data_IF_841288307316
#
_entry.id   IF_841288307316
#
_cell.length_a   1.000
_cell.length_b   1.000
_cell.length_c   1.000
_cell.angle_alpha   90.00
_cell.angle_beta   90.00
_cell.angle_gamma   90.00
#
_symmetry.space_group_name_H-M   'P 1'
#
loop_
_entity.id
_entity.type
_entity.pdbx_description
1 polymer ?
#
# COMPACT_ATOMS: atom_id res chain seq x y z
N UNK A 1 9.15 10.68 -22.83
CA UNK A 1 8.38 9.96 -22.63
C UNK A 1 8.45 8.96 -23.79
N UNK A 2 8.19 9.62 -25.27
CA UNK A 2 7.69 8.98 -26.44
C UNK A 2 9.08 8.48 -26.83
N UNK A 3 10.37 8.46 -26.65
CA UNK A 3 11.34 8.38 -27.73
C UNK A 3 11.98 7.08 -27.01
N UNK A 4 11.76 6.93 -25.77
CA UNK A 4 11.90 5.53 -25.02
C UNK A 4 11.28 4.57 -25.66
N UNK A 5 9.87 4.51 -25.66
CA UNK A 5 9.10 3.92 -26.30
C UNK A 5 8.76 3.82 -27.44
N UNK A 6 9.21 4.87 -28.52
CA UNK A 6 10.05 4.70 -30.14
C UNK A 6 10.81 3.35 -30.12
N UNK A 7 12.01 3.84 -29.59
CA UNK A 7 13.07 2.93 -29.75
C UNK A 7 13.07 1.16 -29.15
N UNK A 8 12.05 0.92 -28.46
CA UNK A 8 11.14 -0.01 -27.86
C UNK A 8 10.61 -0.65 -29.28
N UNK A 9 9.60 0.06 -29.63
CA UNK A 9 8.75 -0.32 -30.96
C UNK A 9 9.36 -0.75 -32.08
N UNK A 10 10.78 -0.19 -32.22
CA UNK A 10 11.33 0.26 -33.16
C UNK A 10 12.59 -1.88 -33.45
N UNK A 11 12.13 -2.39 -32.19
CA UNK A 11 12.79 -3.31 -31.93
C UNK A 11 11.65 -4.46 -33.28
N UNK A 12 12.75 -5.55 -33.83
CA UNK A 12 12.31 -6.72 -33.83
C UNK A 12 11.44 -7.39 -32.92
N UNK A 13 10.35 -7.82 -33.49
CA UNK A 13 9.27 -9.03 -32.66
C UNK A 13 9.98 -9.85 -32.67
N UNK A 14 10.16 -10.88 -32.02
CA UNK A 14 9.34 -11.16 -30.93
C UNK A 14 10.00 -10.31 -29.46
N UNK A 15 11.31 -9.47 -29.75
CA UNK A 15 11.97 -9.00 -28.18
C UNK A 15 11.07 -7.98 -27.95
N UNK A 16 11.33 -6.96 -28.12
CA UNK A 16 9.81 -5.65 -28.14
C UNK A 16 8.88 -6.11 -26.85
N UNK A 17 7.83 -7.56 -27.59
CA UNK A 17 7.08 -8.00 -26.57
C UNK A 17 7.64 -7.95 -25.03
N UNK A 18 8.52 -9.04 -24.99
CA UNK A 18 9.37 -9.22 -23.96
C UNK A 18 9.65 -8.02 -22.62
N UNK A 19 10.19 -7.35 -23.43
CA UNK A 19 10.68 -5.89 -22.76
C UNK A 19 9.45 -5.09 -22.39
N UNK A 20 8.38 -4.80 -22.93
CA UNK A 20 7.27 -3.92 -22.43
C UNK A 20 6.40 -5.18 -21.65
N UNK A 21 6.70 -6.26 -21.37
CA UNK A 21 5.71 -6.82 -20.20
C UNK A 21 6.72 -6.63 -19.06
N UNK A 22 8.00 -6.85 -19.27
CA UNK A 22 8.63 -6.45 -17.95
C UNK A 22 8.70 -5.12 -17.73
N UNK A 23 9.18 -3.88 -18.20
CA UNK A 23 8.46 -2.84 -17.80
C UNK A 23 7.11 -2.81 -17.27
N UNK A 24 5.99 -2.91 -17.64
CA UNK A 24 4.79 -2.93 -17.33
C UNK A 24 4.93 -3.74 -15.75
N UNK A 25 5.55 -4.89 -15.96
CA UNK A 25 5.52 -5.60 -14.33
C UNK A 25 6.37 -5.20 -13.43
N UNK A 26 7.34 -4.33 -13.44
CA UNK A 26 8.57 -3.69 -12.47
C UNK A 26 7.61 -2.56 -12.34
N UNK A 27 6.74 -1.78 -13.25
CA UNK A 27 6.01 -0.64 -12.68
C UNK A 27 5.16 -1.13 -11.98
N UNK A 28 4.44 -2.29 -12.27
CA UNK A 28 3.13 -2.59 -11.43
C UNK A 28 3.59 -3.29 -9.90
N UNK A 29 4.58 -3.63 -9.78
CA UNK A 29 5.50 -4.50 -8.27
C UNK A 29 5.84 -3.13 -7.52
N UNK A 30 6.14 -2.26 -8.14
CA UNK A 30 6.73 -0.33 -7.53
C UNK A 30 5.24 0.24 -7.03
N UNK A 31 4.45 -0.18 -7.69
CA UNK A 31 2.98 0.62 -7.41
C UNK A 31 2.63 -0.18 -5.94
N UNK A 32 2.81 -1.54 -5.97
CA UNK A 32 2.06 -2.25 -5.47
C UNK A 32 3.09 -2.38 -4.14
N UNK A 33 4.44 -2.00 -3.94
CA UNK A 33 5.44 -1.89 -2.79
C UNK A 33 4.75 -0.86 -2.09
N UNK A 34 4.38 0.67 -2.79
CA UNK A 34 4.22 1.51 -2.78
C UNK A 34 3.34 1.65 -1.81
N UNK A 35 1.62 0.56 -2.33
CA UNK A 35 0.37 0.64 -1.87
C UNK A 35 0.17 -0.38 -0.42
N UNK A 36 1.17 -1.01 -0.09
CA UNK A 36 1.33 -2.12 0.58
C UNK A 36 1.93 -0.93 2.20
N UNK A 37 2.96 -0.06 1.73
CA UNK A 37 3.10 0.71 2.56
C UNK A 37 2.63 1.93 3.00
N UNK A 38 1.93 2.28 1.98
CA UNK A 38 0.63 3.58 2.62
C UNK A 38 -0.46 2.93 2.97
N UNK A 39 -0.94 1.32 2.29
CA UNK A 39 -1.79 0.87 3.42
C UNK A 39 -1.61 0.76 5.07
N UNK A 40 -0.37 0.48 5.46
CA UNK A 40 0.23 -0.07 7.65
C UNK A 40 0.31 1.60 7.38
N UNK A 41 0.64 2.79 6.86
CA UNK A 41 0.43 3.79 7.34
C UNK A 41 -0.94 4.42 7.76
N UNK A 42 -1.55 4.09 6.95
CA UNK A 42 -3.37 4.39 7.16
C UNK A 42 -3.67 3.54 8.34
N UNK A 43 -3.55 2.36 8.76
CA UNK A 43 -3.85 1.83 9.77
C UNK A 43 -3.78 2.00 10.65
N UNK A 44 -1.90 2.57 11.25
CA UNK A 44 -1.84 2.79 12.21
C UNK A 44 -2.33 4.43 12.60
N UNK A 45 -2.16 5.14 11.69
CA UNK A 45 -2.63 6.32 11.76
C UNK A 45 -4.50 6.30 12.38
N UNK A 46 -5.30 5.52 11.55
CA UNK A 46 -6.81 5.28 12.28
C UNK A 46 -6.82 4.49 13.45
N UNK A 47 -5.91 3.57 13.59
CA UNK A 47 -5.09 2.98 15.41
C UNK A 47 -5.13 4.06 16.40
N UNK A 48 -4.73 5.21 16.06
CA UNK A 48 -3.74 6.05 16.89
C UNK A 48 -4.97 7.30 16.84
N UNK A 49 -5.55 7.91 16.21
CA UNK A 49 -7.18 8.24 15.74
C UNK A 49 -8.08 7.71 16.81
N UNK A 50 -8.40 6.39 16.34
CA UNK A 50 -9.35 5.61 17.25
C UNK A 50 -9.16 5.75 18.71
N UNK A 51 -7.29 5.78 19.31
CA UNK A 51 -7.92 5.38 20.50
C UNK A 51 -7.36 7.26 21.59
N UNK A 52 -7.18 8.47 20.43
CA UNK A 52 -7.67 9.73 20.78
C UNK A 52 -9.47 9.63 20.94
N UNK A 53 -10.11 9.31 20.15
CA UNK A 53 -11.69 9.29 19.74
C UNK A 53 -12.44 8.73 21.54
N UNK A 54 -11.76 7.61 21.99
CA UNK A 54 -11.91 6.95 22.75
C UNK A 54 -11.42 7.56 23.84
N UNK A 55 -10.12 8.16 24.07
CA UNK A 55 -9.89 9.07 25.45
C UNK A 55 -10.86 10.09 25.29
N UNK A 56 -11.26 10.74 24.42
CA UNK A 56 -12.26 11.77 24.54
C UNK A 56 -13.36 11.27 24.77
N UNK A 57 -13.81 10.34 24.68
CA UNK A 57 -15.02 9.71 25.24
C UNK A 57 -15.28 9.55 26.78
N UNK A 58 -14.08 9.50 27.54
CA UNK A 58 -13.81 9.82 28.87
C UNK A 58 -13.75 8.43 28.92
N UNK A 59 -13.04 7.06 28.27
CA UNK A 59 -12.61 5.77 28.53
C UNK A 59 -11.35 6.09 29.41
N UNK A 60 -11.32 5.18 30.01
CA UNK A 60 -9.62 4.96 30.64
C UNK A 60 -8.95 4.22 30.45
N UNK A 61 -7.67 4.29 30.21
CA UNK A 61 -6.51 3.56 29.38
C UNK A 61 -6.66 2.03 29.34
N UNK A 62 -6.72 1.68 30.26
CA UNK A 62 -7.13 -0.21 30.67
C UNK A 62 -8.74 -0.23 29.85
N UNK A 63 -9.43 0.65 29.60
CA UNK A 63 -10.59 -0.22 29.07
C UNK A 63 -10.60 0.42 27.33
N UNK A 64 -9.71 1.29 27.04
CA UNK A 64 -9.58 1.33 25.49
C UNK A 64 -8.68 0.21 25.62
N UNK A 65 -7.43 -0.40 25.89
CA UNK A 65 -6.93 -1.16 25.89
C UNK A 65 -7.46 -2.99 25.44
N UNK A 66 -8.52 -3.02 26.23
CA UNK A 66 -9.83 -3.81 25.78
C UNK A 66 -10.40 -3.69 24.63
N UNK A 67 -10.96 -2.27 24.75
CA UNK A 67 -11.63 -2.15 22.98
C UNK A 67 -10.90 -2.48 21.88
N UNK A 68 -9.63 -2.12 22.07
CA UNK A 68 -8.72 -2.04 21.27
C UNK A 68 -7.90 -3.65 20.48
N UNK A 69 -7.74 -4.55 21.60
CA UNK A 69 -7.96 -5.82 21.77
C UNK A 69 -8.77 -6.89 21.25
N UNK A 70 -9.76 -6.17 21.21
CA UNK A 70 -11.33 -7.08 21.14
C UNK A 70 -11.41 -6.76 19.77
N UNK A 71 -11.04 -5.22 18.82
CA UNK A 71 -11.55 -5.17 17.61
C UNK A 71 -10.00 -5.66 17.02
N UNK A 72 -8.73 -6.06 17.13
CA UNK A 72 -7.51 -6.86 16.52
C UNK A 72 -8.36 -8.27 16.19
N UNK A 73 -9.04 -8.71 15.13
CA UNK A 73 -9.01 -10.25 14.95
C UNK A 73 -8.05 -10.74 14.94
N UNK A 74 -8.01 -11.64 15.66
CA UNK A 74 -6.81 -13.07 15.75
C UNK A 74 -7.07 -13.65 13.75
N UNK A 75 -6.16 -13.12 13.06
CA UNK A 75 -5.90 -13.49 11.91
C UNK A 75 -4.35 -14.84 12.01
#
# INVERSE_FOLDING_TARGET
MSQVLESILSLQTPFNMVVMVVLIGCTAGVITGIAKEVRKYMCHREEVELKRDLLARGMSATEIDQVVRSQSPSV
#
